data_IF_580798122701
#
_entry.id   IF_580798122701
#
_cell.length_a   1.000
_cell.length_b   1.000
_cell.length_c   1.000
_cell.angle_alpha   90.00
_cell.angle_beta   90.00
_cell.angle_gamma   90.00
#
_symmetry.space_group_name_H-M   'P 1'
#
loop_
_entity.id
_entity.type
_entity.pdbx_description
1 polymer ?
#
# COMPACT_ATOMS: atom_id res chain seq x y z
N UNK A 1 -40.93 21.86 -4.94
CA UNK A 1 -41.00 20.60 -4.24
C UNK A 1 -41.51 19.63 -5.00
N UNK A 2 -41.98 19.55 -5.79
CA UNK A 2 -42.18 18.00 -7.03
C UNK A 2 -41.14 17.38 -8.05
N UNK A 3 -40.00 18.86 -7.71
CA UNK A 3 -38.88 18.40 -8.49
C UNK A 3 -38.01 17.48 -7.89
N UNK A 4 -37.89 17.44 -6.79
CA UNK A 4 -36.85 16.75 -5.57
C UNK A 4 -37.48 14.74 -5.62
N UNK A 5 -38.48 15.20 -5.71
CA UNK A 5 -39.51 13.68 -6.06
C UNK A 5 -38.41 13.40 -7.16
N UNK A 6 -38.53 13.54 -8.02
CA UNK A 6 -38.05 12.85 -9.62
C UNK A 6 -36.86 12.27 -8.91
N UNK A 7 -35.82 13.04 -8.06
CA UNK A 7 -34.34 12.50 -8.56
C UNK A 7 -34.16 11.15 -7.25
N UNK A 8 -35.42 11.66 -6.36
CA UNK A 8 -35.08 10.10 -5.05
C UNK A 8 -34.33 8.99 -5.88
N UNK A 9 -35.06 8.56 -7.18
CA UNK A 9 -34.44 7.40 -7.64
C UNK A 9 -33.41 7.23 -8.13
N UNK A 10 -33.25 8.28 -8.89
CA UNK A 10 -31.64 8.20 -9.44
C UNK A 10 -30.66 8.31 -8.68
N UNK A 11 -30.54 9.51 -7.24
CA UNK A 11 -29.96 9.34 -6.40
C UNK A 11 -29.42 8.07 -5.56
N UNK A 12 -30.42 7.15 -5.35
CA UNK A 12 -30.46 6.22 -4.59
C UNK A 12 -29.39 5.20 -5.38
N UNK A 13 -29.81 5.14 -6.67
CA UNK A 13 -28.76 4.15 -8.10
C UNK A 13 -27.54 4.88 -7.70
N UNK A 14 -27.12 6.08 -7.78
CA UNK A 14 -25.92 6.34 -7.80
C UNK A 14 -25.36 6.14 -6.13
N UNK A 15 -25.94 5.96 -5.13
CA UNK A 15 -25.52 5.32 -4.00
C UNK A 15 -25.18 4.35 -4.13
N UNK A 16 -26.61 3.50 -4.66
CA UNK A 16 -25.88 1.97 -4.44
C UNK A 16 -24.60 1.66 -5.17
N UNK A 17 -24.43 2.09 -6.39
CA UNK A 17 -23.24 1.75 -7.33
C UNK A 17 -21.63 2.88 -6.31
N UNK A 18 -21.91 3.36 -5.85
CA UNK A 18 -21.00 3.93 -4.90
C UNK A 18 -20.72 3.16 -3.54
N UNK A 19 -21.36 2.66 -2.91
CA UNK A 19 -21.40 1.54 -2.28
C UNK A 19 -20.68 0.31 -2.54
N UNK A 20 -20.89 -0.11 -3.87
CA UNK A 20 -20.67 -1.19 -4.21
C UNK A 20 -19.21 -1.07 -4.64
N UNK A 21 -18.45 0.55 -5.45
CA UNK A 21 -17.58 0.65 -5.57
C UNK A 21 -17.06 0.73 -4.48
N UNK A 22 -16.74 1.47 -3.45
CA UNK A 22 -16.34 1.45 -2.28
C UNK A 22 -15.75 0.48 -1.13
N UNK A 23 -16.75 -0.35 -1.00
CA UNK A 23 -16.73 -1.37 -0.08
C UNK A 23 -16.66 -3.13 -0.93
N UNK A 24 -16.96 -3.14 -2.21
CA UNK A 24 -16.75 -4.54 -3.42
C UNK A 24 -15.77 -3.93 -3.95
N UNK A 25 -15.46 -3.37 -4.62
CA UNK A 25 -14.36 -3.23 -5.79
C UNK A 25 -13.16 -2.00 -5.65
N UNK A 26 -13.03 -1.21 -4.42
CA UNK A 26 -12.22 -0.93 -4.11
C UNK A 26 -10.23 -1.48 -4.07
N UNK A 27 -10.16 -1.01 -5.12
CA UNK A 27 -8.80 -1.21 -5.67
C UNK A 27 -7.49 -1.43 -4.43
N UNK A 28 -7.75 -0.41 -3.17
CA UNK A 28 -7.11 -0.21 -2.22
C UNK A 28 -7.10 -1.46 -1.35
N UNK A 29 -8.37 -2.55 -1.49
CA UNK A 29 -8.70 -3.01 -0.29
C UNK A 29 -7.65 -4.07 0.07
N UNK A 30 -7.14 -3.87 1.72
CA UNK A 30 -6.18 -4.28 2.10
C UNK A 30 -4.70 -3.54 1.90
N UNK A 31 -4.67 -2.64 1.39
CA UNK A 31 -3.72 -1.62 1.36
C UNK A 31 -3.21 -0.80 2.61
N UNK A 32 -2.09 -1.22 3.17
CA UNK A 32 -2.16 -0.08 4.85
C UNK A 32 -1.45 1.22 4.69
N UNK A 33 -1.31 1.79 5.52
CA UNK A 33 -0.82 2.67 5.89
C UNK A 33 0.37 2.96 6.34
N UNK A 34 1.30 3.47 5.94
CA UNK A 34 2.88 3.74 6.85
C UNK A 34 2.62 4.93 8.09
N UNK A 35 1.26 5.62 7.73
CA UNK A 35 1.35 6.77 9.28
C UNK A 35 0.74 5.75 9.93
N UNK A 36 0.26 4.36 10.08
CA UNK A 36 0.56 3.35 11.43
C UNK A 36 1.50 2.92 12.12
N UNK A 37 2.06 3.39 11.54
CA UNK A 37 3.63 2.75 12.21
C UNK A 37 4.03 4.06 13.26
N UNK A 38 4.55 3.50 14.40
CA UNK A 38 5.24 4.72 15.59
C UNK A 38 6.94 4.79 15.19
N UNK A 39 6.99 5.88 14.40
CA UNK A 39 9.05 5.99 14.59
C UNK A 39 9.87 5.92 15.60
N UNK A 40 9.03 5.70 17.02
CA UNK A 40 10.00 5.45 18.21
C UNK A 40 9.39 4.10 18.99
N UNK A 41 8.55 3.52 17.54
CA UNK A 41 8.19 1.92 18.08
C UNK A 41 9.00 1.05 17.00
N UNK A 42 9.78 -0.15 17.42
CA UNK A 42 10.53 -0.98 16.81
C UNK A 42 9.82 -2.44 16.56
N UNK A 43 8.74 -2.19 16.95
CA UNK A 43 7.77 -3.53 17.46
C UNK A 43 7.35 -3.72 15.71
N UNK A 44 7.84 -5.25 15.18
CA UNK A 44 7.35 -5.47 13.56
C UNK A 44 5.98 -5.79 13.46
N UNK A 45 5.39 -5.04 12.61
CA UNK A 45 3.92 -5.23 12.47
C UNK A 45 4.37 -4.88 10.78
N UNK A 46 2.65 -5.80 10.16
CA UNK A 46 2.55 -6.47 8.75
C UNK A 46 1.87 -5.17 8.23
N UNK A 47 2.67 -4.82 6.75
CA UNK A 47 2.00 -3.84 6.11
C UNK A 47 1.86 -3.98 4.87
N UNK A 48 1.05 -4.24 3.75
CA UNK A 48 0.42 -4.67 2.75
C UNK A 48 0.98 -2.79 1.98
N UNK A 49 1.80 -2.84 1.00
CA UNK A 49 1.65 -1.50 -0.36
C UNK A 49 2.16 -1.98 -1.58
N UNK A 50 1.63 -0.87 -2.01
CA UNK A 50 1.85 -0.87 -3.88
C UNK A 50 3.56 -0.45 -3.95
N UNK A 51 4.44 -1.56 -5.30
CA UNK A 51 5.56 -1.70 -5.26
C UNK A 51 5.56 -0.17 -6.06
N UNK A 52 6.55 0.66 -6.37
CA UNK A 52 6.90 1.92 -7.23
C UNK A 52 7.69 1.85 -7.99
N UNK A 53 7.29 1.32 -9.15
CA UNK A 53 7.68 0.55 -10.38
C UNK A 53 8.41 1.66 -11.01
N UNK A 54 7.78 3.25 -10.68
CA UNK A 54 8.51 3.99 -11.46
C UNK A 54 10.13 4.24 -10.68
N UNK A 55 10.36 3.85 -9.70
CA UNK A 55 11.66 4.12 -9.03
C UNK A 55 12.69 2.56 -9.47
N UNK A 56 13.88 3.16 -8.96
CA UNK A 56 14.50 2.12 -9.43
C UNK A 56 15.00 0.76 -7.77
N UNK A 57 14.73 -0.21 -7.99
CA UNK A 57 14.89 -1.77 -7.18
C UNK A 57 16.94 -1.72 -7.75
N UNK A 58 17.01 -1.42 -6.25
CA UNK A 58 19.08 -1.57 -6.04
C UNK A 58 19.49 -2.90 -5.54
N UNK A 59 20.33 -3.53 -5.74
CA UNK A 59 20.82 -3.84 -4.61
C UNK A 59 21.52 -3.34 -3.42
N UNK A 60 21.31 -3.61 -1.87
CA UNK A 60 21.95 -3.38 -0.75
C UNK A 60 23.50 -4.05 -0.81
N UNK A 61 24.67 -2.77 -0.63
CA UNK A 61 25.56 -3.24 -0.41
C UNK A 61 25.82 -4.37 0.94
N UNK A 62 25.07 -4.15 1.96
CA UNK A 62 25.05 -4.74 3.22
C UNK A 62 24.41 -6.22 3.04
N UNK A 63 23.74 -6.27 1.66
CA UNK A 63 23.14 -7.53 1.75
C UNK A 63 21.43 -7.00 1.29
N UNK A 64 21.02 -8.10 0.54
CA UNK A 64 19.64 -7.66 0.41
C UNK A 64 19.63 -6.64 -1.12
N UNK A 65 18.17 -5.89 -0.71
CA UNK A 65 17.56 -4.83 -1.83
C UNK A 65 16.83 -3.58 -0.91
N UNK A 66 17.02 -2.55 -1.92
CA UNK A 66 16.27 -1.25 -1.67
C UNK A 66 15.29 -1.04 -2.77
N UNK A 67 13.93 -0.39 -2.80
CA UNK A 67 13.14 -0.72 -3.28
C UNK A 67 12.31 0.44 -2.84
N UNK A 68 11.18 1.00 -3.26
CA UNK A 68 10.06 2.18 -3.09
C UNK A 68 8.68 1.39 -3.05
N UNK A 69 8.07 1.58 -1.97
CA UNK A 69 6.42 1.51 -1.79
C UNK A 69 5.44 2.24 -1.67
N UNK A 70 4.40 2.48 -2.15
CA UNK A 70 3.75 3.89 -1.82
C UNK A 70 2.59 2.76 -0.89
N UNK A 71 1.95 3.50 -0.33
CA UNK A 71 0.87 3.18 0.32
C UNK A 71 -0.82 3.60 -0.01
N UNK A 72 -1.64 3.40 0.73
CA UNK A 72 -3.16 3.72 0.68
C UNK A 72 -2.91 5.23 0.50
N UNK A 73 -2.29 6.37 1.01
CA UNK A 73 -2.33 7.44 0.99
C UNK A 73 -1.28 8.28 0.35
N UNK A 74 -0.99 7.20 -0.55
CA UNK A 74 -0.05 7.86 -1.80
C UNK A 74 1.51 8.02 -0.85
N UNK A 75 1.49 8.02 0.05
CA UNK A 75 3.11 7.80 0.94
C UNK A 75 4.34 6.98 0.09
N UNK A 76 5.25 7.71 -0.66
CA UNK A 76 5.86 7.05 -1.00
C UNK A 76 7.40 6.58 0.50
N UNK A 77 7.27 5.41 0.89
CA UNK A 77 8.43 5.26 1.55
C UNK A 77 9.90 4.53 0.86
N UNK A 78 10.94 4.18 1.35
CA UNK A 78 11.82 3.52 1.08
C UNK A 78 11.92 2.62 2.04
N UNK A 79 12.48 1.19 1.17
CA UNK A 79 12.30 -0.22 2.02
C UNK A 79 13.74 -0.33 1.72
N UNK A 80 13.97 -1.05 2.74
CA UNK A 80 15.37 -1.87 3.19
C UNK A 80 14.84 -3.34 3.20
N UNK A 81 15.32 -4.08 2.65
CA UNK A 81 14.82 -5.81 2.31
C UNK A 81 15.50 -6.46 2.11
N UNK A 82 15.43 -7.50 2.98
CA UNK A 82 16.58 -9.37 2.36
C UNK A 82 15.65 -9.98 2.03
N UNK A 83 16.50 -11.42 1.82
CA UNK A 83 15.80 -12.72 1.33
C UNK A 83 14.84 -12.54 0.21
N UNK A 84 15.02 -11.47 -0.67
CA UNK A 84 14.06 -11.08 -1.83
C UNK A 84 14.86 -10.66 -2.73
N UNK A 85 14.34 -11.03 -4.16
CA UNK A 85 15.57 -10.64 -5.20
C UNK A 85 14.88 -9.14 -6.34
N UNK A 86 15.75 -8.09 -6.67
CA UNK A 86 15.33 -7.28 -7.46
C UNK A 86 14.68 -7.62 -8.68
N UNK A 87 14.46 -8.97 -9.15
CA UNK A 87 13.13 -8.88 -10.11
C UNK A 87 11.80 -9.51 -9.48
N UNK A 88 11.80 -10.24 -8.27
CA UNK A 88 10.92 -10.73 -7.44
C UNK A 88 10.19 -9.11 -7.60
N UNK A 89 10.65 -8.38 -6.61
CA UNK A 89 10.29 -6.74 -6.74
C UNK A 89 9.61 -5.81 -7.90
N UNK A 90 10.20 -6.19 -8.77
CA UNK A 90 9.59 -5.84 -10.36
C UNK A 90 8.99 -6.23 -10.76
N UNK A 91 8.41 -7.76 -10.91
CA UNK A 91 7.44 -8.18 -11.27
C UNK A 91 6.09 -8.13 -10.22
N UNK A 92 6.32 -7.43 -8.91
CA UNK A 92 5.03 -7.36 -8.20
C UNK A 92 4.28 -6.07 -8.37
N UNK A 93 2.82 -6.48 -8.11
CA UNK A 93 2.30 -5.38 -8.15
C UNK A 93 2.12 -4.75 -6.52
N UNK A 94 2.28 -5.81 -5.72
CA UNK A 94 2.40 -5.38 -4.11
C UNK A 94 3.13 -5.57 -3.64
N UNK A 95 3.66 -5.40 -2.40
CA UNK A 95 4.15 -6.33 -1.29
C UNK A 95 3.69 -6.40 0.27
N UNK A 96 3.68 -7.19 0.87
CA UNK A 96 3.26 -7.65 2.33
C UNK A 96 4.53 -7.12 2.82
N UNK A 97 4.91 -6.17 3.51
CA UNK A 97 6.04 -6.08 4.45
C UNK A 97 5.87 -6.55 6.24
N UNK A 98 7.04 -7.32 6.33
CA UNK A 98 6.93 -7.31 8.02
C UNK A 98 7.87 -6.71 8.47
N UNK A 99 8.08 -5.69 9.42
CA UNK A 99 8.97 -4.73 9.99
C UNK A 99 8.55 -3.35 10.82
N UNK A 100 9.34 -2.34 11.06
CA UNK A 100 9.26 -1.19 11.44
C UNK A 100 9.74 -0.13 10.82
N UNK A 101 8.91 0.85 10.52
CA UNK A 101 9.03 2.41 10.14
C UNK A 101 10.67 3.14 11.22
N UNK A 102 11.54 3.42 10.58
CA UNK A 102 12.17 4.44 11.00
C UNK A 102 11.97 6.09 10.79
N UNK A 103 12.53 6.62 11.02
CA UNK A 103 12.14 8.38 10.48
C UNK A 103 12.50 8.41 8.72
N UNK A 104 13.11 7.21 8.42
CA UNK A 104 13.44 7.91 6.32
C UNK A 104 13.21 6.72 5.43
N UNK A 105 12.84 5.58 6.48
CA UNK A 105 12.70 4.40 5.54
C UNK A 105 12.38 3.07 6.17
N UNK A 106 11.02 2.07 6.03
CA UNK A 106 11.11 1.11 6.68
C UNK A 106 11.83 0.21 6.60
N UNK A 107 12.23 -0.12 7.27
CA UNK A 107 13.02 -1.96 7.40
C UNK A 107 12.09 -3.15 7.87
N UNK A 108 12.33 -3.78 6.26
CA UNK A 108 11.43 -5.13 6.44
C UNK A 108 12.19 -6.33 6.43
N UNK A 109 11.98 -6.96 7.89
CA UNK A 109 12.39 -8.59 7.88
C UNK A 109 11.82 -9.49 6.92
N UNK A 110 10.85 -9.86 6.98
CA UNK A 110 10.72 -10.27 5.76
C UNK A 110 9.28 -9.53 4.94
N UNK A 111 9.32 -9.86 3.40
CA UNK A 111 8.72 -9.45 2.28
C UNK A 111 8.17 -10.62 1.49
N UNK A 112 6.72 -10.63 1.44
CA UNK A 112 5.91 -11.42 0.31
C UNK A 112 5.63 -10.67 -1.14
N UNK A 113 6.13 -11.27 -1.78
CA UNK A 113 5.70 -10.33 -3.18
C UNK A 113 4.36 -10.66 -3.66
N UNK A 114 3.03 -10.23 -4.10
CA UNK A 114 2.06 -10.59 -4.68
C UNK A 114 1.65 -9.71 -6.03
#
# INVERSE_FOLDING_TARGET
>A
MKNIQKFIVPILVVLVVAMVYFFYLNPNKGIGSFADFDTNNNANKDVKVYVAQEREVLPDPQGGIVFYGRDRAGQVVKIQAGGVTVEQIRSAETVTLRGHLHKDYFHAAEVIPE
#
